data_IF_373346128140
#
_entry.id   IF_373346128140
#
_cell.length_a   1.000
_cell.length_b   1.000
_cell.length_c   1.000
_cell.angle_alpha   90.00
_cell.angle_beta   90.00
_cell.angle_gamma   90.00
#
_symmetry.space_group_name_H-M   'P 1'
#
loop_
_entity.id
_entity.type
_entity.pdbx_description
1 polymer ?
#
# COMPACT_ATOMS: atom_id res chain seq x y z
N UNK A 1 -7.59 26.47 -56.20
CA UNK A 1 -8.22 25.25 -55.57
C UNK A 1 -6.66 24.16 -54.27
N UNK A 2 -6.68 25.09 -52.83
CA UNK A 2 -6.21 24.45 -51.72
C UNK A 2 -6.49 22.89 -51.60
N UNK A 3 -5.23 22.02 -51.90
CA UNK A 3 -5.44 20.75 -50.69
C UNK A 3 -5.02 20.81 -49.94
N UNK A 4 -4.24 21.95 -48.28
CA UNK A 4 -3.85 21.55 -47.34
C UNK A 4 -4.29 21.43 -46.11
N UNK A 5 -5.51 21.80 -46.37
CA UNK A 5 -6.50 21.57 -44.80
C UNK A 5 -6.97 20.48 -44.62
N UNK A 6 -6.77 19.28 -45.37
CA UNK A 6 -7.09 17.79 -45.09
C UNK A 6 -6.46 17.16 -44.38
N UNK A 7 -4.88 16.89 -45.04
CA UNK A 7 -4.03 16.40 -43.83
C UNK A 7 -3.82 16.96 -42.42
N UNK A 8 -4.49 18.04 -42.00
CA UNK A 8 -4.07 18.33 -40.73
C UNK A 8 -5.24 18.11 -39.96
N UNK A 9 -6.27 17.67 -40.14
CA UNK A 9 -7.33 17.19 -39.02
C UNK A 9 -7.24 15.67 -39.50
N UNK A 10 -6.78 15.43 -40.35
CA UNK A 10 -6.61 13.56 -39.88
C UNK A 10 -5.34 13.20 -39.23
N UNK A 11 -4.38 14.00 -39.04
CA UNK A 11 -3.24 13.72 -38.19
C UNK A 11 -4.10 14.05 -36.54
N UNK A 12 -4.98 15.11 -36.29
CA UNK A 12 -5.56 15.10 -34.90
C UNK A 12 -6.46 14.41 -34.71
N UNK A 13 -7.20 13.38 -35.85
CA UNK A 13 -8.19 12.80 -35.55
C UNK A 13 -7.25 11.05 -34.82
N UNK A 14 -6.10 11.08 -35.40
CA UNK A 14 -5.28 9.96 -35.16
C UNK A 14 -4.60 10.21 -34.01
N UNK A 15 -4.28 11.20 -33.44
CA UNK A 15 -3.45 11.44 -32.01
C UNK A 15 -4.80 11.44 -31.22
N UNK A 16 -5.69 11.89 -31.43
CA UNK A 16 -7.05 11.92 -30.60
C UNK A 16 -7.17 10.43 -30.15
N UNK A 17 -7.70 9.30 -31.17
CA UNK A 17 -7.22 7.82 -30.82
C UNK A 17 -6.37 7.46 -29.94
N UNK A 18 -5.46 7.33 -30.14
CA UNK A 18 -4.11 7.27 -29.25
C UNK A 18 -4.04 7.77 -27.84
N UNK A 19 -5.01 8.77 -27.60
CA UNK A 19 -4.80 9.37 -26.55
C UNK A 19 -6.36 9.17 -25.99
N UNK A 20 -7.10 8.01 -26.14
CA UNK A 20 -8.69 7.65 -25.17
C UNK A 20 -8.27 6.38 -24.30
N UNK A 21 -7.78 6.61 -22.86
CA UNK A 21 -8.23 5.57 -22.44
C UNK A 21 -9.25 4.48 -22.90
N UNK A 22 -9.06 3.66 -23.34
CA UNK A 22 -10.63 2.95 -23.56
C UNK A 22 -11.42 2.82 -22.61
N UNK A 23 -12.73 3.31 -22.65
CA UNK A 23 -13.51 2.44 -21.73
C UNK A 23 -13.60 1.26 -20.95
N UNK A 24 -13.48 0.24 -21.59
CA UNK A 24 -12.99 -0.90 -21.32
C UNK A 24 -12.03 -0.83 -20.14
N UNK A 25 -11.12 0.15 -19.80
CA UNK A 25 -9.91 0.17 -18.58
C UNK A 25 -10.49 1.10 -17.42
N UNK A 26 -11.66 1.98 -17.43
CA UNK A 26 -11.91 3.08 -16.27
C UNK A 26 -12.74 2.17 -15.08
N UNK A 27 -13.30 1.09 -15.77
CA UNK A 27 -14.70 0.76 -15.25
C UNK A 27 -14.57 -0.04 -13.77
N UNK A 28 -13.10 -0.48 -13.70
CA UNK A 28 -12.73 -1.64 -12.24
C UNK A 28 -12.08 -0.31 -11.37
N UNK A 29 -11.52 0.72 -11.37
CA UNK A 29 -10.85 1.84 -11.24
C UNK A 29 -12.31 2.07 -10.54
N UNK A 30 -13.17 2.87 -11.27
CA UNK A 30 -14.77 3.30 -11.02
C UNK A 30 -15.00 2.24 -9.90
N UNK A 31 -14.98 1.70 -9.51
CA UNK A 31 -15.48 0.36 -8.80
C UNK A 31 -14.85 0.42 -7.87
N UNK A 32 -13.59 0.36 -7.79
CA UNK A 32 -12.79 -0.26 -6.51
C UNK A 32 -12.21 1.33 -5.79
N UNK A 33 -11.90 2.10 -6.64
CA UNK A 33 -11.74 4.32 -5.98
C UNK A 33 -12.07 4.91 -6.49
N UNK A 34 -13.50 5.33 -7.00
CA UNK A 34 -14.71 6.10 -7.04
C UNK A 34 -14.19 7.69 -7.09
N UNK A 35 -12.87 7.39 -6.07
CA UNK A 35 -12.76 8.95 -6.22
C UNK A 35 -11.22 9.67 -6.58
N UNK A 36 -10.58 8.86 -7.45
CA UNK A 36 -9.53 8.35 -8.00
C UNK A 36 -9.52 9.48 -9.28
N UNK A 37 -8.26 10.46 -9.40
CA UNK A 37 -8.28 11.18 -10.51
C UNK A 37 -7.15 10.55 -11.43
N UNK A 38 -7.67 10.26 -12.58
CA UNK A 38 -6.53 9.36 -13.64
C UNK A 38 -5.83 10.62 -14.00
N UNK A 39 -6.24 11.95 -14.22
CA UNK A 39 -5.74 13.11 -14.68
C UNK A 39 -3.99 13.31 -13.76
N UNK A 40 -4.30 13.34 -12.53
CA UNK A 40 -3.01 13.33 -11.63
C UNK A 40 -1.93 12.56 -11.45
N UNK A 41 -2.13 11.62 -12.75
CA UNK A 41 -1.24 10.52 -13.04
C UNK A 41 -1.42 9.14 -12.61
N UNK A 42 -0.22 8.26 -12.22
CA UNK A 42 -0.70 6.65 -11.58
C UNK A 42 -0.46 6.85 -10.47
N UNK A 43 -1.28 5.83 -9.51
CA UNK A 43 -1.12 5.90 -8.21
C UNK A 43 0.40 6.00 -7.95
N UNK A 44 0.47 6.37 -7.08
CA UNK A 44 1.76 6.26 -6.25
C UNK A 44 1.44 5.16 -4.67
N UNK A 45 2.77 4.54 -4.75
CA UNK A 45 3.11 3.62 -3.76
C UNK A 45 2.95 4.76 -2.59
N UNK A 46 2.91 6.10 -2.47
CA UNK A 46 3.23 6.71 -1.20
C UNK A 46 1.35 6.37 -0.58
N UNK A 47 0.86 7.39 -1.77
CA UNK A 47 -0.58 7.45 -1.69
C UNK A 47 -1.64 5.94 -1.10
N UNK A 48 -0.99 4.87 -1.75
CA UNK A 48 -1.14 3.26 -1.15
C UNK A 48 -1.25 3.63 -0.17
N UNK A 49 0.05 3.28 0.83
CA UNK A 49 0.63 3.19 1.73
C UNK A 49 -0.17 4.17 2.87
N UNK A 50 -0.56 5.48 2.46
CA UNK A 50 -1.49 6.25 3.34
C UNK A 50 -2.84 5.72 3.65
N UNK A 51 -3.08 5.47 2.72
CA UNK A 51 -4.41 4.82 2.57
C UNK A 51 -4.54 3.38 3.34
N UNK A 52 -3.42 2.50 3.45
CA UNK A 52 -3.35 1.19 4.17
C UNK A 52 -3.25 1.78 5.42
N UNK A 53 -2.69 2.56 5.64
CA UNK A 53 -2.08 3.29 7.59
C UNK A 53 -3.51 4.07 8.03
N UNK A 54 -4.20 4.71 7.00
CA UNK A 54 -5.48 5.61 7.54
C UNK A 54 -6.62 4.22 7.97
N UNK A 55 -6.42 3.09 7.24
CA UNK A 55 -7.42 2.08 7.61
C UNK A 55 -7.44 2.03 9.56
N UNK A 56 -9.21 1.78 9.71
CA UNK A 56 -9.17 1.91 10.95
C UNK A 56 -8.32 0.57 12.18
N UNK A 57 -8.06 -0.86 11.56
CA UNK A 57 -7.31 -1.46 11.67
C UNK A 57 -5.75 -1.23 12.03
N UNK A 58 -5.60 -0.49 10.62
CA UNK A 58 -4.20 -0.17 11.32
C UNK A 58 -3.45 0.89 12.41
N UNK A 59 -4.39 2.27 12.40
CA UNK A 59 -4.74 2.90 13.34
C UNK A 59 -4.52 1.98 14.77
N UNK A 60 -5.71 1.22 15.02
CA UNK A 60 -5.51 0.60 16.26
C UNK A 60 -4.38 0.21 16.63
N UNK A 61 -3.30 -0.64 15.86
CA UNK A 61 -2.21 -1.27 15.80
C UNK A 61 -1.02 -0.47 15.98
N UNK A 62 -1.16 0.79 15.56
CA UNK A 62 -0.29 2.18 15.46
C UNK A 62 -0.60 2.25 17.26
N UNK A 63 -2.01 2.94 17.62
CA UNK A 63 -1.53 2.78 19.24
C UNK A 63 -1.23 1.49 19.94
N UNK A 64 -1.80 0.11 19.95
CA UNK A 64 -1.28 -0.87 20.65
C UNK A 64 -0.02 -1.16 20.45
N UNK A 65 1.17 -0.16 19.52
CA UNK A 65 2.67 -0.54 19.33
C UNK A 65 3.23 1.29 19.98
N UNK A 66 2.32 1.72 20.04
CA UNK A 66 2.93 3.14 20.93
C UNK A 66 2.66 2.83 22.78
N UNK A 67 1.69 1.96 22.53
CA UNK A 67 1.44 1.87 23.87
C UNK A 67 2.46 0.67 24.36
N UNK A 68 2.57 -0.35 23.95
CA UNK A 68 4.21 -1.39 23.86
C UNK A 68 5.13 -0.50 24.01
N UNK A 69 5.40 -0.03 23.11
CA UNK A 69 6.41 1.07 23.61
C UNK A 69 6.89 1.81 24.74
N UNK A 70 5.61 2.54 24.99
CA UNK A 70 5.57 3.24 26.20
C UNK A 70 5.44 2.68 27.91
N UNK A 71 4.66 1.32 27.31
CA UNK A 71 4.86 0.79 28.51
C UNK A 71 5.92 -0.07 28.96
N UNK A 72 6.87 -0.43 27.62
CA UNK A 72 7.83 -1.73 27.31
C UNK A 72 7.46 -3.02 27.88
N UNK A 73 6.26 -3.48 27.85
CA UNK A 73 5.80 -4.41 27.97
C UNK A 73 5.94 -5.22 26.78
N UNK A 74 6.80 -6.46 27.06
CA UNK A 74 7.44 -7.42 26.01
C UNK A 74 6.15 -7.89 25.36
N UNK A 75 4.56 -8.13 26.32
CA UNK A 75 3.86 -9.10 25.98
C UNK A 75 2.82 -8.13 25.14
N UNK A 76 3.00 -7.37 25.59
CA UNK A 76 1.88 -6.14 24.37
C UNK A 76 3.21 -5.41 22.92
N UNK A 77 4.29 -6.12 22.94
CA UNK A 77 4.82 -5.65 22.06
C UNK A 77 4.83 -7.26 21.37
N UNK A 78 4.95 -8.03 21.81
CA UNK A 78 4.61 -9.27 20.67
C UNK A 78 3.20 -9.51 20.39
N UNK A 79 2.05 -8.69 20.70
CA UNK A 79 0.93 -8.96 20.31
C UNK A 79 0.89 -7.75 19.22
N UNK A 80 1.66 -6.63 19.43
CA UNK A 80 1.29 -6.00 18.37
C UNK A 80 1.98 -6.48 17.18
N UNK A 81 3.48 -7.08 17.28
CA UNK A 81 4.02 -7.69 16.17
C UNK A 81 3.05 -9.05 15.13
N UNK A 82 2.28 -10.03 16.12
CA UNK A 82 1.86 -10.43 15.74
C UNK A 82 0.82 -10.21 15.25
N UNK A 83 -0.22 -8.92 15.53
CA UNK A 83 -1.77 -8.18 15.15
C UNK A 83 -0.92 -7.66 13.40
N UNK A 84 0.42 -6.90 13.47
CA UNK A 84 0.93 -6.51 12.20
C UNK A 84 1.72 -7.38 11.13
N UNK A 85 2.06 -8.55 11.34
CA UNK A 85 2.16 -9.66 10.71
C UNK A 85 0.99 -10.92 10.09
N UNK A 86 0.01 -10.52 11.29
CA UNK A 86 -1.38 -10.64 10.22
C UNK A 86 -1.95 -10.03 9.52
N UNK A 87 -2.10 -8.98 9.57
CA UNK A 87 -2.44 -7.87 8.57
C UNK A 87 -2.01 -7.41 7.89
N UNK A 88 -0.36 -8.13 7.80
CA UNK A 88 0.36 -8.01 6.41
C UNK A 88 -0.03 -9.31 5.47
N UNK A 89 -0.21 -10.29 6.49
CA UNK A 89 -0.43 -11.24 5.63
C UNK A 89 -1.69 -11.41 5.15
N UNK A 90 -2.68 -11.05 5.56
CA UNK A 90 -4.23 -10.92 5.48
C UNK A 90 -4.19 -9.81 4.09
N UNK A 91 -2.95 -8.82 3.94
CA UNK A 91 -3.12 -8.13 2.85
C UNK A 91 -2.60 -8.12 1.59
N UNK A 92 -1.55 -9.89 1.36
CA UNK A 92 -0.91 -10.04 0.44
C UNK A 92 -1.09 -11.70 0.36
N UNK A 93 -2.34 -12.05 1.18
CA UNK A 93 -3.10 -13.46 0.41
C UNK A 93 -4.52 -13.37 0.19
N UNK A 94 -4.74 -11.97 0.58
CA UNK A 94 -6.59 -11.43 0.08
C UNK A 94 -7.14 -12.20 -1.00
N UNK A 95 -7.95 -13.43 -1.16
CA UNK A 95 -8.07 -14.25 -1.96
C UNK A 95 -9.23 -13.47 -2.64
N UNK A 96 -9.48 -12.31 -3.06
CA UNK A 96 -10.52 -11.50 -3.76
C UNK A 96 -9.95 -11.04 -4.92
N UNK A 97 -8.34 -10.52 -4.54
CA UNK A 97 -7.64 -9.98 -5.49
C UNK A 97 -7.09 -10.40 -6.85
N UNK A 98 -7.06 -11.24 -6.92
CA UNK A 98 -5.82 -12.57 -8.14
C UNK A 98 -5.69 -11.42 -10.10
N UNK A 99 -7.30 -11.46 -10.20
CA UNK A 99 -7.50 -11.07 -11.22
C UNK A 99 -7.70 -9.48 -11.71
N UNK A 100 -8.64 -9.56 -10.68
CA UNK A 100 -8.94 -7.47 -10.38
C UNK A 100 -8.12 -6.46 -9.87
N UNK A 101 -7.18 -6.94 -9.20
CA UNK A 101 -5.70 -6.18 -8.61
C UNK A 101 -4.85 -6.19 -9.65
N UNK A 102 -4.17 -7.32 -9.87
CA UNK A 102 -3.79 -7.18 -11.50
C UNK A 102 -4.15 -6.52 -12.53
N UNK A 103 -5.35 -6.73 -13.65
CA UNK A 103 -5.92 -5.82 -13.67
C UNK A 103 -6.11 -4.09 -13.52
N UNK A 104 -6.06 -3.65 -12.49
CA UNK A 104 -6.02 -2.47 -11.75
C UNK A 104 -5.04 -1.82 -11.86
N UNK A 105 -3.81 -2.93 -11.21
CA UNK A 105 -1.92 -2.34 -11.59
C UNK A 105 -1.59 -2.28 -12.97
N UNK A 106 -2.46 -2.69 -13.72
CA UNK A 106 -2.04 -2.95 -15.12
C UNK A 106 -3.17 -1.48 -15.28
N UNK A 107 -4.02 -1.00 -15.48
CA UNK A 107 -5.05 0.45 -15.52
C UNK A 107 -3.93 1.83 -14.45
N UNK A 108 -3.10 1.36 -13.49
CA UNK A 108 -2.17 1.99 -12.70
C UNK A 108 -3.24 2.85 -11.79
N UNK A 109 -4.30 2.65 -11.27
CA UNK A 109 -5.01 2.98 -10.46
C UNK A 109 -4.88 2.73 -8.53
N UNK A 110 -3.79 1.21 -8.96
CA UNK A 110 -3.79 0.45 -7.62
C UNK A 110 -1.56 0.09 -8.14
N UNK A 111 -1.18 1.15 -6.63
CA UNK A 111 0.01 1.22 -6.98
C UNK A 111 0.71 -0.56 -5.58
N UNK A 112 2.27 -0.78 -5.67
CA UNK A 112 2.73 -1.71 -4.99
C UNK A 112 2.27 -1.67 -3.34
N UNK A 113 1.58 -2.35 -2.69
CA UNK A 113 1.45 -2.53 -0.94
C UNK A 113 3.32 -2.82 -0.65
N UNK A 114 4.22 -2.44 -1.00
CA UNK A 114 5.32 -3.13 -1.05
C UNK A 114 5.76 -2.26 0.04
N UNK A 115 5.74 -0.99 0.19
CA UNK A 115 6.11 0.00 0.66
C UNK A 115 5.60 0.15 2.23
N UNK A 116 3.79 -0.06 2.31
CA UNK A 116 3.10 -0.10 3.34
C UNK A 116 4.09 -1.37 4.25
N UNK A 117 4.32 -2.58 3.88
CA UNK A 117 4.86 -3.74 4.53
C UNK A 117 6.21 -3.42 4.57
N UNK A 118 7.39 -2.95 3.94
CA UNK A 118 8.31 -2.31 4.35
C UNK A 118 8.42 -1.31 5.67
N UNK A 119 7.35 -0.13 5.74
CA UNK A 119 7.23 0.12 6.87
C UNK A 119 6.76 -0.65 8.40
N UNK A 120 6.13 -1.50 8.02
CA UNK A 120 5.26 -2.42 9.07
C UNK A 120 6.61 -3.25 9.83
N UNK A 121 7.40 -3.91 8.79
CA UNK A 121 8.36 -4.35 8.68
C UNK A 121 9.39 -3.60 10.03
N UNK A 122 9.56 -2.31 9.40
CA UNK A 122 10.83 -1.67 10.45
C UNK A 122 9.70 -1.25 11.58
N UNK A 123 8.63 -1.07 12.09
CA UNK A 123 7.56 -0.53 13.03
C UNK A 123 8.16 -2.05 13.79
N UNK A 124 7.89 -3.25 13.51
CA UNK A 124 8.07 -4.60 14.41
C UNK A 124 9.47 -4.72 14.41
N UNK A 125 10.46 -4.42 14.07
CA UNK A 125 11.79 -4.41 14.45
C UNK A 125 12.13 -3.44 15.28
N UNK A 126 11.55 -2.39 15.49
CA UNK A 126 12.07 -1.44 16.59
C UNK A 126 11.17 -1.15 17.54
N UNK A 127 9.84 -1.75 17.68
CA UNK A 127 9.21 -3.09 18.69
C UNK A 127 9.54 -3.59 19.50
N UNK A 128 9.70 -4.43 18.68
CA UNK A 128 10.79 -5.73 19.30
C UNK A 128 12.18 -5.30 19.89
N UNK A 129 13.11 -4.36 19.38
CA UNK A 129 14.39 -3.73 19.69
C UNK A 129 14.10 -2.93 21.43
N UNK A 130 13.27 -2.16 21.48
CA UNK A 130 12.47 -1.45 22.55
C UNK A 130 11.80 -2.00 23.71
N UNK A 131 11.34 -3.14 23.54
CA UNK A 131 10.68 -3.69 24.14
C UNK A 131 11.39 -5.22 24.84
N UNK A 132 12.36 -5.39 24.13
CA UNK A 132 13.19 -6.44 24.49
C UNK A 132 13.82 -6.70 26.22
N UNK A 133 13.82 -7.44 26.96
CA UNK A 133 14.24 -7.34 28.18
C UNK A 133 15.82 -7.31 28.00
N UNK A 134 16.23 -6.37 28.83
CA UNK A 134 17.79 -7.00 28.94
C UNK A 134 17.86 -7.44 30.04
N UNK A 135 17.83 -8.84 29.51
CA UNK A 135 18.28 -10.15 30.41
C UNK A 135 19.68 -9.66 30.37
N UNK A 136 20.03 -9.35 32.01
CA UNK A 136 21.61 -9.42 32.65
C UNK A 136 22.61 -10.56 31.83
N UNK A 137 23.61 -10.22 31.26
CA UNK A 137 24.36 -11.68 31.04
C UNK A 137 25.67 -11.83 32.66
N UNK A 138 24.86 -12.04 33.46
CA UNK A 138 25.06 -12.47 34.80
C UNK A 138 24.03 -13.23 35.49
N UNK A 139 24.97 -14.98 35.54
CA UNK A 139 24.08 -16.01 36.29
C UNK A 139 24.93 -17.07 35.74
N UNK A 140 24.89 -17.48 34.34
CA UNK A 140 25.73 -18.97 34.08
C UNK A 140 27.31 -18.70 33.97
N UNK A 141 28.04 -18.35 34.65
CA UNK A 141 29.23 -18.23 34.61
C UNK A 141 30.17 -19.28 36.06
N UNK A 142 29.12 -19.46 36.54
CA UNK A 142 29.16 -19.88 38.14
C UNK A 142 28.02 -20.68 38.85
N UNK A 143 27.67 -21.79 38.22
CA UNK A 143 27.91 -23.15 38.84
C UNK A 143 28.25 -24.46 38.64
#
# INVERSE_FOLDING_TARGET
MTPTRALGRAVAALALCIALPGPALAATCDTLRPLWDPTGGPANALDEALHMAASPVSLVLLLVTALAVRLRNQWVGLAAVCGWSILASLRVFAPGGGETTQMAATEGCIASPALFIAVVAAICVATILYTAPSQGRTTDQEK
#
